data_IF_020369324387
#
_entry.id   IF_020369324387
#
_cell.length_a   1.000
_cell.length_b   1.000
_cell.length_c   1.000
_cell.angle_alpha   90.00
_cell.angle_beta   90.00
_cell.angle_gamma   90.00
#
_symmetry.space_group_name_H-M   'P 1'
#
loop_
_entity.id
_entity.type
_entity.pdbx_description
1 polymer ?
#
# COMPACT_ATOMS: atom_id res chain seq x y z
N UNK A 1 -20.46 54.61 37.75
CA UNK A 1 -19.70 53.29 38.72
C UNK A 1 -20.20 52.04 37.04
N UNK A 2 -21.70 52.08 36.32
CA UNK A 2 -22.02 51.14 35.49
C UNK A 2 -21.72 50.96 34.41
N UNK A 3 -20.95 52.56 33.91
CA UNK A 3 -20.81 52.87 32.31
C UNK A 3 -19.30 52.04 31.95
N UNK A 4 -18.31 52.33 33.04
CA UNK A 4 -16.92 51.30 32.67
C UNK A 4 -16.88 50.06 32.70
N UNK A 5 -17.71 49.28 33.67
CA UNK A 5 -18.16 47.97 33.55
C UNK A 5 -19.12 47.13 32.86
N UNK A 6 -19.30 48.13 32.01
CA UNK A 6 -20.44 47.75 30.60
C UNK A 6 -19.29 47.54 29.72
N UNK A 7 -18.17 48.55 29.68
CA UNK A 7 -17.06 48.73 28.41
C UNK A 7 -16.05 47.81 28.78
N UNK A 8 -15.64 47.06 29.79
CA UNK A 8 -14.66 46.04 30.26
C UNK A 8 -15.47 44.62 29.67
N UNK A 9 -16.82 44.53 29.91
CA UNK A 9 -17.85 43.12 29.53
C UNK A 9 -17.76 43.32 28.08
N UNK A 10 -18.09 44.02 27.27
CA UNK A 10 -17.57 44.31 25.78
C UNK A 10 -16.72 43.95 25.38
N UNK A 11 -15.57 44.54 25.78
CA UNK A 11 -14.19 44.03 25.17
C UNK A 11 -13.74 42.20 25.61
N UNK A 12 -14.47 42.01 26.76
CA UNK A 12 -13.92 41.10 26.75
C UNK A 12 -14.63 40.09 26.47
N UNK A 13 -15.45 40.22 25.70
CA UNK A 13 -17.10 39.29 25.11
C UNK A 13 -16.26 39.47 23.85
N UNK A 14 -15.71 40.31 22.88
CA UNK A 14 -14.91 40.60 21.68
C UNK A 14 -13.76 39.73 21.90
N UNK A 15 -13.05 39.66 22.81
CA UNK A 15 -12.02 38.83 23.06
C UNK A 15 -11.97 37.14 22.82
N UNK A 16 -13.28 36.85 23.13
CA UNK A 16 -13.91 35.44 23.58
C UNK A 16 -14.32 34.91 22.33
N UNK A 17 -14.91 36.11 21.40
CA UNK A 17 -15.65 35.70 20.14
C UNK A 17 -14.32 35.54 19.33
N UNK A 18 -13.30 36.36 19.60
CA UNK A 18 -12.51 36.16 18.62
C UNK A 18 -11.51 35.17 18.94
N UNK A 19 -11.25 34.62 19.80
CA UNK A 19 -10.22 33.36 19.94
C UNK A 19 -11.21 32.20 19.70
N UNK A 20 -12.56 32.22 19.99
CA UNK A 20 -13.54 31.28 19.29
C UNK A 20 -13.37 31.28 17.83
N UNK A 21 -13.42 31.88 17.27
CA UNK A 21 -13.38 32.05 15.71
C UNK A 21 -12.02 31.85 15.30
N UNK A 22 -11.08 32.22 15.49
CA UNK A 22 -9.80 31.40 15.71
C UNK A 22 -9.46 30.19 15.93
N UNK A 23 -9.67 29.78 16.73
CA UNK A 23 -10.16 27.96 17.20
C UNK A 23 -11.19 27.38 15.84
N UNK A 24 -12.16 27.93 15.92
CA UNK A 24 -12.99 27.32 14.49
C UNK A 24 -12.45 27.19 13.02
N UNK A 25 -11.49 28.35 12.61
CA UNK A 25 -10.97 28.90 11.77
C UNK A 25 -9.71 27.24 11.27
N UNK A 26 -9.08 27.78 12.78
CA UNK A 26 -8.12 26.36 12.81
C UNK A 26 -8.69 25.15 12.50
N UNK A 27 -9.41 24.56 13.39
CA UNK A 27 -9.70 23.16 13.03
C UNK A 27 -10.57 23.17 11.64
N UNK A 28 -11.62 23.97 10.56
CA UNK A 28 -11.81 23.65 9.81
C UNK A 28 -10.67 23.41 9.11
N UNK A 29 -9.23 24.38 8.89
CA UNK A 29 -8.28 24.42 7.57
C UNK A 29 -7.80 22.89 8.38
N UNK A 30 -7.63 22.72 9.28
CA UNK A 30 -6.65 21.21 9.54
C UNK A 30 -7.99 20.00 9.02
N UNK A 31 -9.23 20.18 9.29
CA UNK A 31 -9.68 19.05 8.76
C UNK A 31 -10.43 19.11 7.44
N UNK A 32 -10.15 20.21 6.63
CA UNK A 32 -9.90 20.20 5.12
C UNK A 32 -8.57 19.19 4.54
N UNK A 33 -7.19 20.06 5.58
CA UNK A 33 -6.21 19.29 5.14
C UNK A 33 -6.19 17.34 5.55
N UNK A 34 -6.89 17.44 6.77
CA UNK A 34 -6.58 15.91 6.82
C UNK A 34 -7.29 15.31 5.62
N UNK A 35 -9.12 15.24 5.62
CA UNK A 35 -9.86 14.82 4.55
C UNK A 35 -9.03 14.51 3.38
N UNK A 36 -8.15 15.42 2.75
CA UNK A 36 -7.19 15.64 1.99
C UNK A 36 -6.25 14.63 1.74
N UNK A 37 -5.62 14.56 2.70
CA UNK A 37 -4.61 13.31 2.66
C UNK A 37 -5.30 11.89 3.23
N UNK A 38 -6.50 11.96 4.11
CA UNK A 38 -7.02 10.62 4.25
C UNK A 38 -7.44 10.00 2.38
N UNK A 39 -7.80 11.06 1.07
CA UNK A 39 -8.23 10.69 0.17
C UNK A 39 -7.26 10.21 -0.34
N UNK A 40 -6.07 10.64 -0.30
CA UNK A 40 -4.65 10.05 -1.36
C UNK A 40 -4.33 9.00 -0.95
N UNK A 41 -4.37 8.88 0.63
CA UNK A 41 -4.13 7.32 1.13
C UNK A 41 -4.80 6.07 0.95
N UNK A 42 -6.41 6.23 1.01
CA UNK A 42 -7.71 5.99 -0.07
C UNK A 42 -7.03 4.85 -1.18
N UNK A 43 -7.05 6.79 -1.97
CA UNK A 43 -7.10 5.50 -3.43
C UNK A 43 -5.11 5.35 -3.39
N UNK A 44 -4.40 5.40 -2.79
CA UNK A 44 -2.85 4.84 -3.17
C UNK A 44 -3.23 3.16 -2.37
N UNK A 45 -4.19 2.98 -1.30
CA UNK A 45 -4.54 1.83 -1.02
C UNK A 45 -4.96 0.86 -1.88
N UNK A 46 -6.14 1.37 -2.89
CA UNK A 46 -6.80 1.03 -3.76
C UNK A 46 -6.39 0.79 -4.76
N UNK A 47 -4.73 1.24 -5.27
CA UNK A 47 -3.84 0.86 -5.91
C UNK A 47 -2.88 -0.13 -5.77
N UNK A 48 -2.78 -0.15 -4.46
CA UNK A 48 -2.07 -1.35 -4.06
C UNK A 48 -2.85 -2.39 -3.96
N UNK A 49 -3.72 -2.37 -3.38
CA UNK A 49 -4.62 -3.68 -4.01
C UNK A 49 -5.09 -4.40 -5.79
N UNK A 50 -4.78 -3.24 -6.48
CA UNK A 50 -5.30 -3.15 -7.85
C UNK A 50 -3.51 -3.91 -8.20
N UNK A 51 -2.80 -3.24 -7.96
CA UNK A 51 -1.34 -4.00 -7.97
C UNK A 51 -1.07 -5.12 -7.55
N UNK A 52 -1.55 -5.47 -6.30
CA UNK A 52 -1.39 -7.00 -5.99
C UNK A 52 -1.85 -8.41 -7.05
N UNK A 53 -3.29 -7.66 -7.36
CA UNK A 53 -4.24 -8.32 -8.64
C UNK A 53 -3.61 -8.44 -9.37
N UNK A 54 -3.06 -7.75 -10.11
CA UNK A 54 -2.54 -7.87 -11.70
C UNK A 54 -1.15 -8.58 -11.05
N UNK A 55 -0.29 -8.49 -10.34
CA UNK A 55 1.04 -9.18 -9.93
C UNK A 55 0.57 -10.55 -10.08
N UNK A 56 -0.76 -10.56 -9.13
CA UNK A 56 -1.25 -12.54 -8.88
C UNK A 56 -1.64 -12.75 -10.51
N UNK A 57 -1.68 -12.02 -11.31
CA UNK A 57 -2.42 -12.61 -12.36
C UNK A 57 -1.17 -13.15 -13.67
N UNK A 58 -0.33 -11.68 -13.35
CA UNK A 58 1.43 -11.88 -13.85
C UNK A 58 1.72 -13.27 -13.74
N UNK A 59 1.67 -13.21 -12.30
CA UNK A 59 2.24 -14.94 -12.10
C UNK A 59 1.40 -15.98 -12.44
N UNK A 60 0.24 -16.06 -12.82
CA UNK A 60 -0.28 -16.94 -12.81
C UNK A 60 -0.10 -17.28 -14.89
N UNK A 61 -0.21 -16.51 -15.46
CA UNK A 61 0.32 -16.37 -16.41
C UNK A 61 2.32 -16.93 -17.09
N UNK A 62 2.83 -16.61 -16.12
CA UNK A 62 4.01 -16.78 -16.05
C UNK A 62 4.22 -18.39 -16.39
N UNK A 63 5.45 -19.22 -16.95
CA UNK A 63 5.72 -20.57 -17.57
C UNK A 63 6.82 -20.57 -16.44
N UNK A 64 7.05 -21.33 -15.10
CA UNK A 64 8.10 -20.95 -14.33
C UNK A 64 9.03 -22.40 -14.72
N UNK A 65 8.89 -22.86 -15.88
CA UNK A 65 10.07 -23.49 -16.07
C UNK A 65 11.22 -22.55 -16.67
N UNK A 66 10.87 -21.74 -17.53
CA UNK A 66 11.50 -20.70 -18.08
C UNK A 66 12.04 -19.47 -17.61
N UNK A 67 11.25 -18.89 -17.36
CA UNK A 67 11.68 -17.33 -16.08
C UNK A 67 10.53 -17.81 -15.05
N UNK A 68 10.65 -16.38 -13.94
CA UNK A 68 9.86 -15.90 -13.01
C UNK A 68 9.87 -14.22 -13.18
N UNK A 69 8.64 -13.85 -12.92
CA UNK A 69 8.55 -12.42 -12.55
C UNK A 69 8.89 -11.63 -11.02
N UNK A 70 9.54 -11.01 -11.25
CA UNK A 70 10.52 -10.50 -9.85
C UNK A 70 9.88 -8.92 -9.87
N UNK A 71 9.90 -8.21 -10.63
CA UNK A 71 9.76 -6.88 -10.41
C UNK A 71 8.94 -6.23 -11.49
N UNK A 72 7.65 -5.74 -11.68
CA UNK A 72 6.46 -5.76 -11.97
C UNK A 72 6.12 -3.58 -11.69
N UNK A 73 6.09 -2.97 -12.47
CA UNK A 73 5.96 -1.55 -11.99
C UNK A 73 4.44 -1.14 -13.53
N UNK A 74 3.66 -0.57 -12.24
CA UNK A 74 2.31 -0.26 -13.35
C UNK A 74 2.20 1.76 -12.81
N UNK A 75 1.81 1.98 -14.42
CA UNK A 75 1.06 3.57 -13.91
C UNK A 75 -0.40 3.61 -14.23
N UNK A 76 -1.19 3.79 -13.26
CA UNK A 76 -2.29 4.14 -13.33
C UNK A 76 -2.61 5.71 -14.09
N UNK A 77 -1.45 6.64 -15.00
CA UNK A 77 -2.09 7.68 -15.68
C UNK A 77 -2.36 9.02 -14.93
N UNK A 78 -2.94 8.65 -13.74
CA UNK A 78 -3.27 9.81 -13.07
C UNK A 78 -1.79 10.34 -12.16
N UNK A 79 -0.73 9.97 -11.79
CA UNK A 79 0.50 9.97 -11.56
C UNK A 79 0.96 9.08 -10.25
N UNK A 80 -0.33 8.30 -10.14
CA UNK A 80 0.08 7.17 -9.25
C UNK A 80 0.94 5.94 -10.26
N UNK A 81 2.46 5.66 -9.21
CA UNK A 81 2.81 4.63 -9.80
C UNK A 81 2.86 3.74 -8.89
N UNK A 82 3.07 2.66 -9.31
CA UNK A 82 2.97 1.10 -8.33
C UNK A 82 4.05 -0.09 -8.85
N UNK A 83 5.02 0.19 -7.92
CA UNK A 83 6.00 -0.98 -7.91
C UNK A 83 5.78 -2.16 -6.94
N UNK A 84 6.23 -3.16 -7.73
CA UNK A 84 5.73 -4.71 -6.82
C UNK A 84 7.01 -5.87 -7.29
N UNK A 85 7.18 -5.83 -5.84
CA UNK A 85 8.78 -6.39 -5.85
C UNK A 85 8.33 -7.81 -5.34
N UNK A 86 8.28 -8.84 -6.11
CA UNK A 86 8.31 -10.64 -5.66
C UNK A 86 9.19 -11.19 -5.39
N UNK A 87 8.84 -11.76 -4.01
CA UNK A 87 9.69 -12.94 -3.26
C UNK A 87 8.91 -14.43 -2.65
N UNK A 88 10.20 -14.97 -4.22
CA UNK A 88 9.19 -16.34 -3.95
C UNK A 88 10.00 -17.16 -3.05
N UNK A 89 8.63 -18.39 -2.04
CA UNK A 89 9.25 -18.71 -0.95
C UNK A 89 9.11 -20.33 -1.54
N UNK A 90 9.97 -20.62 -2.51
CA UNK A 90 10.14 -21.92 -3.13
C UNK A 90 11.45 -22.70 -3.33
N UNK A 91 12.11 -23.72 -2.37
CA UNK A 91 13.14 -24.42 -2.85
C UNK A 91 13.73 -24.36 -4.14
N UNK A 92 12.65 -25.21 -4.67
CA UNK A 92 12.70 -25.78 -6.03
C UNK A 92 12.42 -24.88 -7.19
N UNK A 93 12.44 -23.67 -7.10
CA UNK A 93 12.30 -22.68 -7.80
C UNK A 93 13.53 -22.38 -8.92
N UNK A 94 13.38 -22.43 -10.41
CA UNK A 94 14.35 -22.62 -11.02
C UNK A 94 16.02 -21.83 -10.93
N UNK A 95 17.43 -22.00 -11.39
CA UNK A 95 18.24 -20.75 -10.50
C UNK A 95 18.33 -20.06 -11.81
N UNK A 96 17.79 -19.99 -12.39
CA UNK A 96 17.12 -18.31 -13.40
C UNK A 96 16.50 -17.60 -12.29
N UNK A 97 15.91 -17.85 -11.03
CA UNK A 97 14.91 -17.09 -10.54
C UNK A 97 15.92 -16.96 -8.82
N UNK A 98 17.16 -16.87 -9.18
CA UNK A 98 17.91 -16.83 -7.89
C UNK A 98 18.37 -15.98 -7.34
N UNK A 99 17.55 -14.39 -7.65
CA UNK A 99 18.11 -13.62 -7.40
C UNK A 99 17.20 -13.17 -6.12
N UNK A 100 16.24 -13.77 -5.65
CA UNK A 100 14.96 -13.20 -4.49
C UNK A 100 14.65 -14.93 -3.61
N UNK A 101 14.94 -15.66 -4.37
CA UNK A 101 14.66 -16.79 -3.42
C UNK A 101 15.25 -16.79 -1.93
N UNK A 102 15.29 -17.69 -0.80
CA UNK A 102 15.92 -18.07 -0.20
C UNK A 102 15.37 -19.50 -0.10
N UNK A 103 16.42 -20.12 -0.26
CA UNK A 103 16.38 -21.69 0.22
C UNK A 103 16.16 -21.76 1.32
N UNK A 104 15.28 -21.89 2.10
CA UNK A 104 14.99 -22.21 3.55
C UNK A 104 16.36 -23.51 3.86
N UNK A 105 17.14 -23.33 5.42
CA UNK A 105 18.74 -23.68 5.67
C UNK A 105 17.46 -25.06 6.05
N UNK A 106 16.29 -25.23 5.88
CA UNK A 106 15.94 -27.20 5.65
C UNK A 106 15.12 -26.93 4.56
N UNK A 107 15.39 -28.10 3.63
CA UNK A 107 13.68 -27.90 2.83
C UNK A 107 12.47 -27.89 3.69
N UNK A 108 11.89 -27.29 3.47
CA UNK A 108 10.42 -26.75 3.52
C UNK A 108 10.03 -28.55 3.45
N UNK A 109 9.55 -28.98 4.71
CA UNK A 109 8.64 -30.45 4.46
C UNK A 109 7.86 -30.46 3.01
N UNK A 110 8.21 -31.29 2.69
CA UNK A 110 7.05 -30.84 1.14
C UNK A 110 5.82 -31.71 1.22
N UNK A 111 6.53 -32.71 1.82
CA UNK A 111 5.11 -34.08 2.04
C UNK A 111 3.93 -33.27 2.22
N UNK A 112 4.08 -32.55 3.16
CA UNK A 112 2.37 -31.95 3.66
C UNK A 112 1.84 -30.61 3.14
N UNK A 113 2.35 -30.03 2.33
CA UNK A 113 1.76 -28.88 1.18
C UNK A 113 1.12 -29.54 0.40
N UNK A 114 0.50 -31.37 -0.61
CA UNK A 114 0.11 -31.53 -0.94
C UNK A 114 -1.00 -30.66 -1.72
N UNK A 115 0.01 -29.75 -2.93
CA UNK A 115 -0.61 -29.11 -3.89
C UNK A 115 -0.22 -29.53 -5.21
N UNK A 116 -1.53 -29.60 -5.72
CA UNK A 116 -1.99 -30.46 -7.15
C UNK A 116 -1.77 -28.63 -8.04
N UNK A 117 -1.42 -29.39 -9.74
CA UNK A 117 -1.68 -28.39 -10.24
C UNK A 117 -3.56 -28.03 -10.88
N UNK A 118 -3.62 -27.46 -11.47
CA UNK A 118 -5.01 -27.37 -12.19
C UNK A 118 -5.53 -28.32 -12.94
N UNK A 119 -4.55 -29.94 -13.07
CA UNK A 119 -4.68 -30.76 -13.85
C UNK A 119 -4.88 -32.21 -12.31
N UNK A 120 -4.20 -31.35 -11.60
CA UNK A 120 -4.42 -32.21 -10.45
C UNK A 120 -3.10 -33.65 -9.75
N UNK A 121 -2.05 -32.89 -10.90
CA UNK A 121 -0.54 -33.20 -10.52
C UNK A 121 -0.32 -32.99 -9.52
N UNK A 122 1.06 -33.33 -9.05
CA UNK A 122 2.06 -32.55 -7.81
C UNK A 122 2.15 -31.70 -8.43
N UNK A 123 1.97 -30.09 -7.94
CA UNK A 123 2.73 -29.18 -8.34
C UNK A 123 4.38 -29.27 -8.13
N UNK A 124 5.40 -28.87 -9.53
CA UNK A 124 6.93 -29.58 -9.44
C UNK A 124 6.94 -27.62 -8.59
N UNK A 125 6.25 -26.62 -8.88
CA UNK A 125 6.93 -25.32 -7.92
C UNK A 125 5.70 -24.76 -6.96
N UNK A 126 5.91 -24.21 -5.97
CA UNK A 126 5.17 -24.13 -5.12
C UNK A 126 3.97 -22.51 -5.06
N UNK A 127 5.00 -21.96 -5.95
CA UNK A 127 4.84 -20.74 -6.39
C UNK A 127 4.79 -19.51 -5.22
N UNK A 128 4.66 -20.24 -3.99
CA UNK A 128 4.50 -19.10 -2.87
C UNK A 128 5.01 -18.06 -3.07
N UNK A 129 4.84 -16.53 -3.19
CA UNK A 129 4.98 -15.56 -3.09
C UNK A 129 5.11 -14.22 -1.91
N UNK A 130 6.21 -13.68 -1.95
CA UNK A 130 5.93 -12.24 -0.51
C UNK A 130 5.55 -11.28 -1.90
N UNK A 131 4.86 -10.51 -2.15
CA UNK A 131 4.52 -9.58 -2.84
C UNK A 131 4.48 -8.11 -2.31
N UNK A 132 5.91 -7.41 -2.48
CA UNK A 132 6.06 -5.92 -1.62
C UNK A 132 5.68 -4.76 -2.70
N UNK A 133 4.27 -4.40 -2.33
CA UNK A 133 3.68 -3.36 -2.89
C UNK A 133 4.44 -2.37 -2.83
N UNK A 134 4.41 -1.05 -3.32
CA UNK A 134 4.70 0.74 -2.78
C UNK A 134 4.15 1.46 -4.18
N UNK A 135 3.36 2.11 -3.77
CA UNK A 135 2.73 3.17 -4.59
C UNK A 135 2.94 4.16 -3.87
N UNK A 136 3.71 5.07 -4.95
CA UNK A 136 3.95 6.21 -4.98
C UNK A 136 3.07 7.42 -6.17
N UNK A 137 2.86 8.59 -5.28
CA UNK A 137 2.56 10.04 -6.19
C UNK A 137 3.29 10.67 -6.50
N UNK A 138 3.85 11.97 -7.26
CA UNK A 138 5.00 12.07 -7.23
C UNK A 138 4.57 13.88 -8.16
N UNK A 139 3.30 13.61 -8.86
CA UNK A 139 2.43 14.59 -9.15
C UNK A 139 2.06 15.85 -8.42
N UNK A 140 1.22 15.17 -7.50
CA UNK A 140 0.64 16.04 -6.52
C UNK A 140 1.46 16.90 -5.72
N UNK A 141 0.84 18.16 -5.23
CA UNK A 141 0.79 19.07 -4.00
C UNK A 141 2.22 18.11 -3.02
N UNK A 142 1.36 17.07 -2.82
CA UNK A 142 1.89 16.31 -1.43
C UNK A 142 2.38 14.87 -2.08
N UNK A 143 3.64 14.41 -2.06
CA UNK A 143 3.66 12.77 -2.52
C UNK A 143 3.46 12.53 -1.23
N UNK A 144 2.47 11.12 -1.46
CA UNK A 144 2.38 9.81 -0.93
C UNK A 144 3.27 8.91 -0.94
N UNK A 145 3.45 7.69 -0.28
CA UNK A 145 3.66 6.43 -0.58
C UNK A 145 3.23 5.47 0.40
N UNK A 146 2.86 4.79 -0.03
CA UNK A 146 2.13 3.60 0.62
C UNK A 146 2.56 2.71 0.75
N UNK A 147 2.40 1.64 1.41
CA UNK A 147 3.80 0.26 1.29
C UNK A 147 2.44 -1.03 1.79
N UNK A 148 2.41 -1.64 1.00
CA UNK A 148 1.40 -3.37 1.45
C UNK A 148 2.47 -4.39 1.07
N UNK A 149 2.45 -5.03 2.18
CA UNK A 149 3.31 -6.59 2.20
C UNK A 149 1.70 -7.71 1.98
N UNK A 150 1.63 -8.66 1.15
CA UNK A 150 0.74 -10.41 1.09
C UNK A 150 1.52 -11.06 0.71
N UNK A 151 1.53 -11.97 1.23
CA UNK A 151 1.66 -13.60 0.69
C UNK A 151 0.20 -13.97 0.07
N UNK A 152 0.96 -14.26 -1.35
CA UNK A 152 0.03 -14.93 -2.54
C UNK A 152 0.23 -16.23 -2.62
N UNK A 153 -0.18 -17.32 -3.09
CA UNK A 153 -0.14 -18.23 -3.62
C UNK A 153 -1.45 -18.04 -4.99
N UNK A 154 -0.48 -17.81 -5.71
CA UNK A 154 -0.96 -17.90 -7.30
C UNK A 154 -1.64 -19.58 -7.73
#
# INVERSE_FOLDING_TARGET
MKKGFSLIMAIFFVILIATLGMMSMSLSSKMVKQSSDIYLKEQAELYAMSATSLAVLAMQGTDYNINCEQNLAYDFGDGFTAGVSIFYLDSNMPATCNARHKTAGSPINIRDMGLKDASGNDATFYNVAILDVIVTNTDGIEPIRYHRRTVQRP
#
